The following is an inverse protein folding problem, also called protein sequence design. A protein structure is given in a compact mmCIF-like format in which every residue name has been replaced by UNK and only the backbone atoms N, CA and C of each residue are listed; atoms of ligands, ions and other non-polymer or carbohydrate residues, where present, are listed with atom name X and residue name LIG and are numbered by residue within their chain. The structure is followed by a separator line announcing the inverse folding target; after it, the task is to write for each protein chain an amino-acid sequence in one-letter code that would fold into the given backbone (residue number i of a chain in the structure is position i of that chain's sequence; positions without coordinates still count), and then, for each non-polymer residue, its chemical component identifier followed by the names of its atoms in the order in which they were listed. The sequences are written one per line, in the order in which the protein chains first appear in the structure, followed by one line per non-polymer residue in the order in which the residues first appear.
data_IF_537552565392
#
_entry.id   IF_537552565392
#
_cell.length_a   1.000
_cell.length_b   1.000
_cell.length_c   1.000
_cell.angle_alpha   90.00
_cell.angle_beta   90.00
_cell.angle_gamma   90.00
#
_symmetry.space_group_name_H-M   'P 1'
#
loop_
_entity.id
_entity.type
_entity.pdbx_description
1 polymer ?
#
# COMPACT_ATOMS: atom_id res chain seq x y z
N UNK A 1 11.94 -0.28 -21.83
CA UNK A 1 11.93 -0.56 -19.95
C UNK A 1 10.39 -0.61 -19.94
N UNK A 2 9.90 -1.75 -20.02
CA UNK A 2 8.16 -1.62 -19.70
C UNK A 2 7.95 -0.82 -17.62
N UNK A 3 7.48 0.22 -18.15
CA UNK A 3 7.05 0.65 -16.88
C UNK A 3 6.70 -0.38 -15.48
N UNK A 4 7.15 -0.16 -14.65
CA UNK A 4 6.85 -0.96 -13.21
C UNK A 4 5.42 -0.33 -12.46
N UNK A 5 5.03 -2.06 -12.25
CA UNK A 5 3.72 -1.58 -11.42
C UNK A 5 3.97 -0.96 -10.03
N UNK A 6 2.40 0.30 -10.04
CA UNK A 6 2.99 0.95 -8.45
C UNK A 6 1.96 -0.05 -7.68
N UNK A 7 2.88 -0.26 -6.54
CA UNK A 7 2.44 -0.86 -5.10
C UNK A 7 2.28 0.27 -4.38
N UNK A 8 1.35 -0.24 -3.50
CA UNK A 8 0.77 0.23 -2.11
C UNK A 8 0.61 -0.80 -1.06
N UNK A 9 0.74 -0.29 -0.21
CA UNK A 9 0.62 -1.02 1.38
C UNK A 9 0.42 -0.18 2.84
N UNK A 10 -0.72 -0.90 3.23
CA UNK A 10 -1.34 0.42 4.03
C UNK A 10 -1.37 -0.28 5.49
N UNK A 11 -1.41 -0.10 6.68
CA UNK A 11 -2.19 -0.27 8.19
C UNK A 11 -3.05 0.55 8.13
N UNK A 12 -4.03 -0.20 9.07
CA UNK A 12 -5.15 0.25 9.92
C UNK A 12 -5.16 0.32 11.34
N UNK A 13 -6.19 -0.40 11.92
CA UNK A 13 -5.98 -1.07 12.84
C UNK A 13 -5.54 -2.32 13.10
N UNK A 14 -4.36 -2.63 13.36
CA UNK A 14 -3.37 -3.99 12.55
C UNK A 14 -2.75 -4.14 14.10
N UNK A 15 -2.15 -5.15 13.81
CA UNK A 15 -1.15 -5.67 14.69
C UNK A 15 -0.13 -5.44 13.81
N UNK A 16 0.52 -5.21 12.59
CA UNK A 16 1.81 -5.13 11.50
C UNK A 16 1.99 -6.40 11.35
N UNK A 17 1.41 -7.47 11.41
CA UNK A 17 1.76 -9.22 10.80
C UNK A 17 1.31 -9.50 9.71
N UNK A 18 0.25 -8.10 8.66
CA UNK A 18 0.65 -8.23 7.34
C UNK A 18 1.66 -7.81 7.31
N UNK A 19 2.06 -6.62 7.52
CA UNK A 19 3.13 -5.83 6.53
C UNK A 19 4.51 -7.18 7.12
N UNK A 20 4.38 -7.51 7.92
CA UNK A 20 5.86 -8.74 8.70
C UNK A 20 5.54 -9.81 7.54
N UNK A 21 4.29 -10.35 7.16
CA UNK A 21 4.06 -11.27 6.32
C UNK A 21 5.08 -10.72 4.51
N UNK A 22 4.14 -9.60 4.53
CA UNK A 22 5.28 -9.38 3.06
C UNK A 22 6.55 -8.89 2.80
N UNK A 23 7.31 -9.04 4.08
CA UNK A 23 8.72 -8.95 4.09
C UNK A 23 9.21 -10.42 4.44
N UNK A 24 8.39 -11.24 4.72
CA UNK A 24 8.82 -12.96 4.96
C UNK A 24 8.89 -13.79 3.81
N UNK A 25 8.49 -13.03 2.29
CA UNK A 25 9.46 -13.41 1.43
C UNK A 25 11.18 -13.39 1.32
N UNK A 26 11.76 -12.74 2.00
CA UNK A 26 12.76 -12.38 2.47
C UNK A 26 13.74 -12.12 1.05
N UNK A 27 14.18 -12.66 0.50
CA UNK A 27 15.34 -11.99 -0.43
C UNK A 27 14.41 -11.96 -1.80
N UNK A 28 13.50 -12.66 -1.94
CA UNK A 28 11.84 -12.32 -3.34
C UNK A 28 11.60 -11.05 -3.26
N UNK A 29 12.08 -10.17 -1.85
CA UNK A 29 11.72 -8.78 -2.19
C UNK A 29 12.46 -8.13 -3.34
N UNK A 30 13.63 -8.29 -3.77
CA UNK A 30 14.42 -8.17 -4.92
C UNK A 30 13.69 -8.46 -5.99
N UNK A 31 13.01 -9.55 -6.07
CA UNK A 31 12.19 -9.64 -7.18
C UNK A 31 11.20 -8.68 -7.68
N UNK A 32 10.71 -8.50 -6.12
CA UNK A 32 9.51 -7.43 -6.34
C UNK A 32 9.51 -6.46 -7.00
N UNK A 33 11.34 -5.52 -6.05
CA UNK A 33 11.14 -4.06 -6.53
C UNK A 33 11.78 -4.19 -8.03
N UNK A 34 12.45 -5.12 -8.50
CA UNK A 34 12.46 -4.80 -9.55
C UNK A 34 11.29 -5.19 -10.83
N UNK A 35 10.09 -5.65 -10.54
CA UNK A 35 8.79 -5.23 -11.35
C UNK A 35 7.88 -4.19 -10.45
N UNK A 36 8.01 -3.83 -9.88
CA UNK A 36 7.41 -2.99 -8.65
C UNK A 36 7.95 -1.97 -8.35
N UNK A 37 7.32 -0.85 -8.39
CA UNK A 37 7.52 0.79 -7.49
C UNK A 37 6.68 0.63 -6.16
N UNK A 38 7.80 0.40 -5.30
CA UNK A 38 6.36 0.99 -3.97
C UNK A 38 6.23 2.32 -3.56
N UNK A 39 5.16 2.94 -3.69
CA UNK A 39 4.59 4.03 -3.97
C UNK A 39 4.35 4.50 -2.81
N UNK A 40 3.32 3.38 -1.91
CA UNK A 40 3.50 4.27 -0.41
C UNK A 40 3.39 3.06 0.22
N UNK A 41 3.91 2.93 1.74
CA UNK A 41 4.26 2.19 2.55
C UNK A 41 5.01 2.55 3.94
N UNK A 42 3.82 3.02 4.50
CA UNK A 42 4.55 4.04 5.57
C UNK A 42 5.51 3.32 6.71
N UNK A 43 5.83 2.06 7.20
CA UNK A 43 6.63 1.22 7.59
C UNK A 43 7.89 1.30 7.09
N UNK A 44 7.94 1.42 6.32
CA UNK A 44 9.29 1.09 4.97
C UNK A 44 9.79 2.36 4.10
N UNK A 45 8.70 3.35 4.01
CA UNK A 45 9.04 4.58 2.89
C UNK A 45 8.54 5.61 4.04
N UNK A 46 9.42 6.84 3.63
CA UNK A 46 8.97 8.02 4.32
C UNK A 46 8.17 9.05 3.45
N UNK A 47 6.97 8.65 3.11
CA UNK A 47 6.08 8.83 2.17
C UNK A 47 4.82 9.42 3.17
N UNK A 48 4.82 10.71 2.73
CA UNK A 48 3.76 11.15 3.76
C UNK A 48 2.22 10.96 2.64
N UNK A 49 1.18 11.52 3.52
CA UNK A 49 -0.26 11.21 2.70
C UNK A 49 -0.41 12.10 1.95
N UNK A 50 0.00 13.65 2.09
CA UNK A 50 -0.39 14.70 1.09
C UNK A 50 0.37 14.21 -0.39
N UNK A 51 1.48 13.20 -0.49
CA UNK A 51 1.94 13.05 -1.28
C UNK A 51 1.17 11.57 -2.27
N UNK A 52 0.29 11.16 -1.27
CA UNK A 52 -0.82 10.01 -1.97
C UNK A 52 -1.85 11.07 -2.33
N UNK A 53 -2.32 12.09 -1.91
CA UNK A 53 -3.66 12.82 -1.84
C UNK A 53 -3.21 13.53 -3.76
N UNK A 54 -2.37 14.43 -3.64
CA UNK A 54 -1.28 14.47 -5.17
C UNK A 54 -1.19 13.90 -6.50
N UNK A 55 -0.94 12.22 -5.80
CA UNK A 55 -1.66 11.71 -7.17
C UNK A 55 -2.59 11.27 -7.55
N UNK A 56 -3.00 11.20 -9.43
CA UNK A 56 -3.80 10.78 -10.05
C UNK A 56 -4.43 9.70 -9.49
N UNK A 57 -5.86 9.74 -9.83
CA UNK A 57 -6.73 8.65 -9.42
C UNK A 57 -6.60 7.48 -10.49
N UNK A 58 -6.66 6.23 -9.76
CA UNK A 58 -6.00 5.04 -10.27
C UNK A 58 -4.42 4.82 -10.42
N UNK A 59 -3.91 6.21 -10.28
CA UNK A 59 -2.37 5.71 -10.52
C UNK A 59 -1.81 4.42 -9.40
N UNK A 60 -2.12 4.22 -8.82
CA UNK A 60 -1.57 2.63 -8.13
C UNK A 60 -2.40 1.48 -8.48
N UNK A 61 -1.62 0.76 -9.23
CA UNK A 61 -1.88 -0.74 -9.74
C UNK A 61 -2.57 -1.38 -8.55
N UNK A 62 -2.04 -2.03 -7.46
CA UNK A 62 -1.82 -2.69 -6.63
C UNK A 62 -2.08 -2.08 -5.21
N UNK A 63 -2.87 -1.95 -4.48
CA UNK A 63 -3.20 -1.20 -2.81
C UNK A 63 -3.46 -2.80 -1.97
N UNK A 64 -2.21 -3.35 -1.35
CA UNK A 64 -2.75 -4.05 0.06
C UNK A 64 -3.09 -3.28 0.95
N UNK A 65 -4.40 -3.26 1.61
CA UNK A 65 -4.82 -2.44 2.53
C UNK A 65 -5.34 -3.67 4.21
N UNK A 66 -4.66 -3.20 5.07
CA UNK A 66 -4.87 -4.37 6.07
C UNK A 66 -5.32 -3.49 7.20
N UNK A 67 -6.09 -4.63 7.82
CA UNK A 67 -6.69 -3.99 9.59
C UNK A 67 -8.24 -3.34 9.16
N UNK A 68 -8.53 -2.82 10.29
CA UNK A 68 -9.84 -2.95 10.77
C UNK A 68 -9.87 -0.91 10.51
N UNK A 69 -11.27 -0.43 10.16
CA UNK A 69 -11.60 1.12 10.25
C UNK A 69 -12.28 1.12 11.53
N UNK A 70 -11.59 2.38 12.17
CA UNK A 70 -11.78 2.15 13.53
C UNK A 70 -11.97 3.83 14.11
N UNK A 71 -11.51 4.64 13.13
CA UNK A 71 -11.43 6.15 13.26
C UNK A 71 -11.71 6.76 11.97
N UNK A 72 -12.16 8.07 11.81
CA UNK A 72 -12.37 8.67 10.65
C UNK A 72 -11.37 8.98 10.14
N UNK A 73 -9.85 9.07 10.88
CA UNK A 73 -8.73 9.13 9.94
C UNK A 73 -8.45 7.93 8.78
N UNK A 74 -8.73 6.30 9.21
CA UNK A 74 -8.88 5.17 8.62
C UNK A 74 -9.76 4.90 7.37
N UNK A 75 -10.81 5.61 7.80
CA UNK A 75 -12.15 5.72 6.58
C UNK A 75 -11.53 6.62 5.53
N UNK A 76 -10.84 7.94 6.21
CA UNK A 76 -10.30 8.67 5.18
C UNK A 76 -8.95 7.99 4.24
N UNK A 77 -8.24 7.46 4.46
CA UNK A 77 -7.44 6.91 3.91
C UNK A 77 -7.96 5.98 3.23
N UNK A 78 -8.90 4.71 3.68
CA UNK A 78 -9.68 3.54 3.03
C UNK A 78 -10.34 4.49 1.65
N UNK A 79 -11.07 5.46 1.72
CA UNK A 79 -11.36 6.02 0.37
C UNK A 79 -10.71 6.58 -0.18
N UNK A 80 -9.44 7.48 0.51
CA UNK A 80 -8.44 8.15 -0.65
C UNK A 80 -7.45 6.56 -1.38
N UNK A 81 -7.45 5.67 -1.01
CA UNK A 81 -6.08 4.49 -1.38
C UNK A 81 -7.21 3.68 -2.42
N UNK A 82 -8.64 3.68 -1.81
CA UNK A 82 -9.66 3.14 -3.03
C UNK A 82 -9.58 3.84 -4.10
N UNK A 83 -10.18 5.27 -4.26
CA UNK A 83 -9.97 5.97 -5.20
C UNK A 83 -8.39 6.03 -6.06
N UNK A 84 -7.64 6.25 -5.52
CA UNK A 84 -6.24 6.03 -5.77
C UNK A 84 -5.72 4.70 -6.52
N UNK A 85 -6.48 3.87 -5.95
CA UNK A 85 -6.17 1.97 -6.86
C UNK A 85 -6.75 1.64 -7.62
N UNK A 86 -6.12 1.05 -8.82
CA UNK A 86 -7.04 0.11 -9.60
C UNK A 86 -7.41 -0.71 -9.50
N UNK A 87 -6.59 -1.58 -8.22
CA UNK A 87 -7.29 -2.63 -7.50
C UNK A 87 -6.47 -2.80 -5.77
N UNK A 88 -7.91 -2.69 -5.15
CA UNK A 88 -7.12 -2.81 -3.82
C UNK A 88 -7.77 -4.19 -3.04
N UNK A 89 -6.92 -4.55 -2.79
CA UNK A 89 -7.22 -5.88 -1.98
C UNK A 89 -6.87 -5.81 -0.45
N UNK A 90 -8.01 -6.44 0.65
CA UNK A 90 -7.95 -6.52 1.50
C UNK A 90 -7.20 -7.39 2.02
N UNK A 91 -5.77 -7.55 3.07
CA UNK A 91 -4.77 -8.56 3.54
C UNK A 91 -4.78 -8.09 4.55
N UNK A 92 -5.19 -9.80 5.04
CA UNK A 92 -5.53 -9.64 7.01
C UNK A 92 -6.83 -10.72 6.81
N UNK A 93 -7.12 -10.81 8.63
CA UNK A 93 -8.25 -11.15 9.31
C UNK A 93 -8.89 -9.43 9.73
#
# INVERSE_FOLDING_TARGET
MADKLKLALYWTASCGGCDVAVLDINEKILDVVEVADIVFWPVALDTKYHDVEAMPDGAIDVCLFNGAIRSSEHEKMARLLRNKSKTLIAFGS
#
